data_IF_543725664273
#
_entry.id   IF_543725664273
#
_cell.length_a   1.000
_cell.length_b   1.000
_cell.length_c   1.000
_cell.angle_alpha   90.00
_cell.angle_beta   90.00
_cell.angle_gamma   90.00
#
_symmetry.space_group_name_H-M   'P 1'
#
loop_
_entity.id
_entity.type
_entity.pdbx_description
1 polymer ?
#
# COMPACT_ATOMS: atom_id res chain seq x y z
N UNK A 1 12.09 0.14 -0.66
CA UNK A 1 11.21 1.35 0.34
C UNK A 1 11.20 2.94 -0.61
N UNK A 2 12.39 3.33 -0.16
CA UNK A 2 12.76 4.87 -1.17
C UNK A 2 12.58 5.14 -2.52
N UNK A 3 13.53 4.06 -3.26
CA UNK A 3 12.96 3.82 -4.46
C UNK A 3 11.57 3.51 -4.86
N UNK A 4 10.65 2.83 -4.88
CA UNK A 4 9.39 2.24 -4.64
C UNK A 4 8.74 3.77 -4.35
N UNK A 5 8.74 4.25 -3.38
CA UNK A 5 7.49 5.41 -3.36
C UNK A 5 8.07 6.90 -4.05
N UNK A 6 9.46 6.86 -4.71
CA UNK A 6 9.48 8.01 -5.77
C UNK A 6 8.94 7.72 -6.67
N UNK A 7 8.28 6.53 -7.24
CA UNK A 7 7.51 6.07 -8.55
C UNK A 7 5.99 7.12 -8.30
N UNK A 8 5.90 7.51 -7.12
CA UNK A 8 4.81 8.03 -7.14
C UNK A 8 5.16 9.36 -7.63
N UNK A 9 6.26 10.07 -7.19
CA UNK A 9 6.52 11.58 -7.41
C UNK A 9 7.20 11.42 -8.56
N UNK A 10 7.58 10.74 -9.78
CA UNK A 10 8.22 10.40 -10.85
C UNK A 10 7.47 10.21 -11.70
N UNK A 11 6.50 9.05 -11.44
CA UNK A 11 5.46 8.97 -12.77
C UNK A 11 4.01 9.44 -12.51
N UNK A 12 3.56 9.01 -11.34
CA UNK A 12 2.31 8.97 -11.17
C UNK A 12 1.90 10.75 -11.01
N UNK A 13 1.98 11.83 -10.50
CA UNK A 13 2.01 13.25 -10.44
C UNK A 13 2.69 13.74 -11.58
N UNK A 14 4.03 13.91 -12.04
CA UNK A 14 4.25 14.66 -13.08
C UNK A 14 3.89 13.92 -14.61
N UNK A 15 4.21 12.65 -14.60
CA UNK A 15 3.52 12.17 -16.10
C UNK A 15 1.91 12.10 -15.85
N UNK A 16 1.16 11.45 -15.21
CA UNK A 16 -0.08 11.50 -15.39
C UNK A 16 -0.92 11.92 -14.91
N UNK A 17 -0.59 12.99 -13.85
CA UNK A 17 -1.66 13.77 -13.29
C UNK A 17 -1.09 15.13 -14.02
N UNK A 18 -0.06 15.56 -14.55
CA UNK A 18 0.83 16.42 -15.20
C UNK A 18 1.04 17.67 -14.09
N UNK A 19 1.08 17.27 -12.74
CA UNK A 19 1.16 18.04 -11.39
C UNK A 19 2.90 18.08 -11.48
N UNK A 20 3.36 19.41 -10.83
CA UNK A 20 4.58 19.71 -10.90
C UNK A 20 4.44 19.84 -8.91
N UNK A 21 5.26 19.57 -8.00
CA UNK A 21 4.77 20.40 -6.53
C UNK A 21 6.29 21.46 -6.64
N UNK A 22 5.29 22.45 -5.64
CA UNK A 22 6.01 23.38 -5.37
C UNK A 22 6.90 23.00 -3.93
N UNK A 23 7.69 23.56 -3.53
CA UNK A 23 8.59 23.56 -2.59
C UNK A 23 8.03 22.89 -1.06
N UNK A 24 6.90 23.61 -0.79
CA UNK A 24 6.18 23.36 0.58
C UNK A 24 5.26 21.51 0.57
N UNK A 25 4.77 21.67 -0.78
CA UNK A 25 4.30 20.03 -0.47
C UNK A 25 5.30 19.09 -0.70
N UNK A 26 7.04 19.42 -1.77
CA UNK A 26 7.90 18.83 -1.72
C UNK A 26 8.44 18.05 -0.54
N UNK A 27 8.46 19.06 0.49
CA UNK A 27 8.57 18.71 1.98
C UNK A 27 7.83 18.08 2.71
N UNK A 28 6.19 18.70 2.86
CA UNK A 28 5.66 17.82 3.21
C UNK A 28 5.41 15.84 2.91
N UNK A 29 5.34 15.97 1.38
CA UNK A 29 5.63 14.45 0.89
C UNK A 29 7.33 13.89 1.25
N UNK A 30 8.53 14.90 1.60
CA UNK A 30 9.64 13.88 2.17
C UNK A 30 9.43 13.48 3.63
N UNK A 31 8.60 14.29 4.48
CA UNK A 31 8.63 14.10 5.63
C UNK A 31 7.23 12.75 5.85
N UNK A 32 6.14 12.84 5.19
CA UNK A 32 5.72 11.16 4.73
C UNK A 32 6.18 10.52 4.92
N UNK A 33 7.40 10.63 3.47
CA UNK A 33 8.09 9.31 2.87
C UNK A 33 8.78 8.80 3.45
N UNK A 34 9.42 9.61 4.26
CA UNK A 34 9.90 9.06 5.94
C UNK A 34 9.40 8.38 7.00
N UNK A 35 8.13 8.63 7.28
CA UNK A 35 7.23 7.99 7.99
C UNK A 35 7.41 7.04 7.63
N UNK A 36 6.67 6.62 6.68
CA UNK A 36 6.41 5.21 5.64
C UNK A 36 7.53 4.43 5.65
N UNK A 37 9.14 4.86 5.51
CA UNK A 37 9.75 4.15 5.20
C UNK A 37 10.20 3.63 6.80
N UNK A 38 10.37 4.61 7.88
CA UNK A 38 10.60 3.80 9.02
C UNK A 38 9.62 3.26 9.83
N UNK A 39 8.48 3.36 9.70
CA UNK A 39 7.38 2.25 9.90
C UNK A 39 7.04 1.17 9.27
N UNK A 40 8.20 1.02 8.30
CA UNK A 40 8.39 -0.28 7.49
C UNK A 40 9.43 -1.02 7.80
N UNK A 41 10.79 -0.37 7.85
CA UNK A 41 11.70 -0.58 8.59
C UNK A 41 11.75 -1.47 10.23
N UNK A 42 10.96 -0.55 11.32
CA UNK A 42 10.29 -0.66 12.46
C UNK A 42 10.03 -2.18 12.49
N UNK A 43 9.78 -2.85 11.56
CA UNK A 43 8.60 -3.89 11.82
C UNK A 43 9.51 -4.91 11.79
N UNK A 44 9.12 -6.17 12.48
CA UNK A 44 10.11 -7.46 12.22
C UNK A 44 9.54 -8.15 11.03
N UNK A 45 10.69 -8.56 10.25
CA UNK A 45 11.33 -9.52 9.22
C UNK A 45 10.91 -10.40 9.32
N UNK A 46 9.93 -10.89 8.42
CA UNK A 46 8.75 -12.19 8.04
C UNK A 46 9.74 -12.67 6.56
N UNK A 47 9.93 -14.40 6.41
CA UNK A 47 9.58 -14.33 4.92
C UNK A 47 8.64 -13.42 4.26
N UNK A 48 8.06 -12.71 3.08
CA UNK A 48 7.23 -12.18 2.77
C UNK A 48 7.16 -12.95 1.07
N UNK A 49 6.34 -13.12 0.61
CA UNK A 49 5.95 -13.30 -1.04
C UNK A 49 5.58 -12.00 -2.21
N UNK A 50 5.28 -11.04 -1.17
CA UNK A 50 5.21 -9.86 -2.06
C UNK A 50 4.13 -9.63 -2.59
N UNK A 51 3.22 -11.01 -3.27
CA UNK A 51 2.25 -10.68 -4.22
C UNK A 51 1.25 -11.79 -3.69
N UNK A 52 1.19 -11.83 -2.37
CA UNK A 52 0.18 -12.99 -1.85
C UNK A 52 -0.96 -12.24 -2.10
N UNK A 53 -2.14 -12.03 -3.29
CA UNK A 53 -3.24 -11.30 -3.62
C UNK A 53 -3.93 -12.61 -4.03
N UNK A 54 -5.18 -12.57 -4.31
CA UNK A 54 -6.30 -13.42 -4.54
C UNK A 54 -5.72 -13.95 -6.12
N UNK A 55 -5.33 -13.39 -6.79
CA UNK A 55 -5.16 -14.03 -8.09
C UNK A 55 -4.01 -15.16 -7.82
N UNK A 56 -3.13 -15.08 -7.37
CA UNK A 56 -2.46 -15.78 -6.76
C UNK A 56 -1.90 -17.32 -6.01
N UNK A 57 -3.75 -17.23 -5.84
CA UNK A 57 -3.92 -18.44 -5.04
C UNK A 57 -5.28 -19.29 -5.38
N UNK A 58 -4.91 -20.51 -5.56
CA UNK A 58 -5.30 -21.38 -6.28
C UNK A 58 -6.18 -22.28 -5.74
N UNK A 59 -7.34 -22.38 -5.85
CA UNK A 59 -8.31 -23.72 -4.85
C UNK A 59 -7.08 -24.93 -5.32
N UNK A 60 -6.56 -25.38 -4.58
CA UNK A 60 -6.13 -26.85 -4.52
C UNK A 60 -6.04 -27.94 -3.46
N UNK A 61 -5.50 -29.30 -3.14
CA UNK A 61 -4.96 -29.86 -2.10
C UNK A 61 -3.71 -30.23 -1.63
N UNK A 62 -3.54 -29.54 -0.54
CA UNK A 62 -3.91 -28.85 0.78
C UNK A 62 -3.88 -27.23 -0.39
N UNK A 63 -5.28 -26.88 0.41
CA UNK A 63 -5.49 -25.40 0.25
C UNK A 63 -5.53 -23.94 1.35
N UNK A 64 -4.58 -22.82 0.71
CA UNK A 64 -4.62 -22.66 -0.80
C UNK A 64 -3.27 -23.15 -1.29
N UNK A 65 -2.88 -23.16 -3.17
CA UNK A 65 -2.17 -23.37 -3.96
C UNK A 65 -1.69 -21.51 -3.93
N UNK A 66 -0.12 -21.47 -3.83
CA UNK A 66 0.56 -20.39 -3.76
C UNK A 66 0.98 -20.42 -5.38
N UNK A 67 1.34 -19.62 -6.04
CA UNK A 67 2.04 -18.95 -7.03
C UNK A 67 2.45 -17.75 -7.06
N UNK A 68 3.65 -17.76 -8.28
CA UNK A 68 4.35 -16.29 -8.27
C UNK A 68 5.15 -16.06 -6.98
N UNK A 69 6.22 -16.87 -6.42
CA UNK A 69 6.66 -16.50 -5.23
C UNK A 69 8.31 -16.32 -5.43
N UNK A 70 8.51 -16.35 -6.70
CA UNK A 70 9.57 -16.26 -7.12
C UNK A 70 10.46 -14.97 -6.50
N UNK A 71 9.97 -14.01 -6.27
CA UNK A 71 10.26 -12.75 -6.09
C UNK A 71 9.97 -12.46 -4.17
N UNK A 72 10.00 -13.17 -3.55
CA UNK A 72 9.85 -13.17 -2.44
C UNK A 72 11.27 -13.28 -1.58
N UNK A 73 10.96 -12.29 -0.46
CA UNK A 73 11.76 -11.61 -0.01
C UNK A 73 11.78 -11.98 1.89
N UNK A 74 12.90 -11.42 2.88
CA UNK A 74 12.71 -10.78 3.93
C UNK A 74 12.07 -9.77 3.99
N UNK A 75 10.98 -9.41 4.55
CA UNK A 75 10.33 -7.83 5.12
C UNK A 75 9.40 -8.01 5.80
N UNK A 76 8.32 -6.56 5.82
CA UNK A 76 7.69 -6.48 6.85
C UNK A 76 6.27 -7.37 7.28
N UNK A 77 6.56 -7.98 8.42
CA UNK A 77 5.30 -8.99 8.63
C UNK A 77 4.06 -8.62 8.61
N UNK A 78 3.59 -7.31 8.39
CA UNK A 78 2.34 -7.09 7.65
C UNK A 78 2.22 -7.26 6.04
N UNK A 79 3.19 -7.29 5.60
CA UNK A 79 3.22 -7.02 3.89
C UNK A 79 1.97 -8.25 3.24
N UNK A 80 1.94 -9.06 3.88
CA UNK A 80 1.42 -10.24 2.74
C UNK A 80 -0.13 -10.26 3.53
N UNK A 81 -0.47 -9.79 4.38
CA UNK A 81 -1.68 -9.52 4.86
C UNK A 81 -2.30 -8.52 4.06
N UNK A 82 -1.72 -7.22 3.98
CA UNK A 82 -1.96 -5.85 3.54
C UNK A 82 -2.07 -6.62 1.74
N UNK A 83 -1.23 -7.17 1.29
CA UNK A 83 -1.17 -8.19 -0.27
C UNK A 83 -2.80 -8.31 -0.70
N UNK A 84 -3.29 -9.37 0.27
CA UNK A 84 -4.22 -9.99 0.56
C UNK A 84 -5.47 -9.40 0.89
N UNK A 85 -5.39 -8.48 1.88
CA UNK A 85 -6.79 -7.55 2.50
C UNK A 85 -7.08 -6.05 1.77
N UNK A 86 -5.68 -5.51 0.88
CA UNK A 86 -5.88 -4.27 0.31
C UNK A 86 -5.53 -3.91 -0.87
N UNK A 87 -5.57 -5.53 -1.85
CA UNK A 87 -5.55 -5.56 -3.11
C UNK A 87 -5.78 -4.44 -3.99
N UNK A 88 -4.84 -5.06 -5.07
CA UNK A 88 -5.00 -4.12 -6.10
C UNK A 88 -6.03 -4.32 -7.31
N UNK A 89 -6.63 -5.07 -7.22
CA UNK A 89 -8.53 -5.67 -8.25
C UNK A 89 -9.24 -6.18 -7.42
N UNK A 90 -9.15 -6.03 -6.35
CA UNK A 90 -10.38 -6.51 -5.26
C UNK A 90 -10.39 -5.20 -3.89
N UNK A 91 -11.59 -4.39 -3.93
CA UNK A 91 -11.96 -3.46 -2.93
C UNK A 91 -13.23 -4.74 -2.26
N UNK A 92 -12.87 -4.66 -0.74
CA UNK A 92 -13.32 -5.32 0.19
C UNK A 92 -13.92 -4.30 0.90
N UNK A 93 -15.48 -4.31 1.74
CA UNK A 93 -15.59 -3.52 2.93
C UNK A 93 -15.06 -3.07 4.03
N UNK A 94 -14.58 -2.11 4.32
CA UNK A 94 -13.29 -1.67 5.41
C UNK A 94 -13.49 -2.39 6.78
N UNK A 95 -14.63 -2.76 6.91
CA UNK A 95 -15.18 -3.32 8.44
C UNK A 95 -14.73 -4.91 8.27
N UNK A 96 -14.85 -5.33 6.76
CA UNK A 96 -14.30 -6.76 7.09
C UNK A 96 -12.98 -7.16 7.22
N UNK A 97 -12.02 -5.78 6.41
CA UNK A 97 -10.91 -5.83 6.28
C UNK A 97 -10.31 -5.50 7.93
N UNK A 98 -10.78 -4.59 8.66
CA UNK A 98 -10.28 -4.56 9.96
C UNK A 98 -11.08 -5.72 10.59
N UNK A 99 -11.93 -7.06 10.24
CA UNK A 99 -12.03 -7.79 11.17
C UNK A 99 -10.85 -8.74 10.61
N UNK A 100 -10.38 -8.73 9.25
CA UNK A 100 -9.66 -10.01 9.21
C UNK A 100 -8.01 -9.74 9.25
N UNK A 101 -7.54 -8.21 9.73
CA UNK A 101 -6.81 -7.72 10.62
C UNK A 101 -6.24 -7.91 11.52
N UNK A 102 -7.46 -7.88 12.25
CA UNK A 102 -7.34 -8.56 14.06
C UNK A 102 -7.57 -9.91 14.05
N UNK A 103 -8.02 -11.43 13.27
CA UNK A 103 -7.94 -12.09 12.86
C UNK A 103 -6.05 -12.32 12.45
N UNK A 104 -6.45 -12.35 11.66
CA UNK A 104 -4.35 -12.61 10.93
C UNK A 104 -3.34 -11.63 12.42
N UNK A 105 -3.71 -11.02 13.14
CA UNK A 105 -2.66 -10.62 14.37
C UNK A 105 -2.79 -11.59 15.12
N UNK A 106 -4.38 -11.88 15.93
CA UNK A 106 -4.52 -12.70 16.67
C UNK A 106 -4.25 -14.04 16.47
N UNK A 107 -4.11 -15.02 15.13
CA UNK A 107 -3.66 -16.15 14.67
C UNK A 107 -1.56 -16.21 14.68
N UNK A 108 -1.44 -15.11 14.34
CA UNK A 108 0.27 -14.57 13.90
C UNK A 108 0.79 -14.65 15.14
N UNK A 109 0.17 -14.21 15.95
CA UNK A 109 0.84 -14.13 17.17
C UNK A 109 0.49 -15.87 18.44
N UNK A 110 -0.50 -16.35 18.02
CA UNK A 110 -0.58 -17.62 18.65
C UNK A 110 0.25 -18.69 18.09
N UNK A 111 0.81 -18.57 16.79
CA UNK A 111 1.64 -18.95 15.88
C UNK A 111 3.25 -18.91 16.29
N UNK A 112 3.00 -18.08 17.06
CA UNK A 112 4.69 -17.47 17.67
C UNK A 112 5.43 -16.47 16.76
N UNK A 113 4.64 -16.07 15.40
CA UNK A 113 4.86 -14.72 14.63
C UNK A 113 5.38 -13.14 15.31
N UNK A 114 6.31 -12.56 15.18
CA UNK A 114 6.78 -11.14 15.73
C UNK A 114 6.08 -10.09 15.35
N UNK A 115 4.65 -10.63 15.48
CA UNK A 115 3.77 -9.03 15.22
C UNK A 115 3.85 -8.34 16.20
N UNK A 116 3.12 -6.92 16.46
CA UNK A 116 3.41 -6.62 17.28
C UNK A 116 2.44 -6.66 18.63
N UNK A 117 3.09 -6.45 19.93
CA UNK A 117 2.09 -6.70 21.52
C UNK A 117 0.97 -6.27 21.04
N UNK A 118 0.64 -5.17 20.80
CA UNK A 118 -0.79 -4.40 20.43
C UNK A 118 -1.54 -4.53 19.65
N UNK A 119 -2.53 -4.60 19.00
CA UNK A 119 -3.25 -4.70 18.22
C UNK A 119 -3.15 -3.16 17.17
N UNK A 120 -3.14 -2.57 18.33
CA UNK A 120 -3.57 -0.84 17.62
C UNK A 120 -2.00 -0.68 16.87
N UNK A 121 -0.72 -0.71 17.50
CA UNK A 121 0.34 -0.48 17.00
C UNK A 121 0.39 -1.76 15.65
N UNK A 122 -0.11 -3.05 15.50
CA UNK A 122 -0.06 -3.64 14.38
C UNK A 122 -0.82 -3.27 13.30
N UNK A 123 -2.30 -2.18 13.78
CA UNK A 123 -3.40 -1.84 12.63
C UNK A 123 -2.62 -0.58 12.01
N UNK A 124 -1.74 0.51 13.21
CA UNK A 124 -0.92 1.04 12.43
C UNK A 124 0.01 1.06 11.44
N UNK A 125 0.91 0.06 12.11
CA UNK A 125 2.04 -0.92 10.63
C UNK A 125 1.41 -1.22 9.64
N UNK A 126 0.26 -2.18 9.22
CA UNK A 126 -0.87 -2.65 8.66
C UNK A 126 -1.45 -1.52 8.06
N UNK A 127 -2.10 -0.15 8.05
CA UNK A 127 -2.51 0.98 7.46
C UNK A 127 -0.99 1.59 6.72
N UNK A 128 -0.13 1.43 7.34
CA UNK A 128 0.91 2.30 6.88
C UNK A 128 1.65 1.74 5.76
N UNK A 129 2.04 0.43 5.70
CA UNK A 129 2.13 -0.45 4.98
C UNK A 129 1.62 -0.75 3.84
N UNK A 130 0.48 -0.42 3.69
CA UNK A 130 -0.87 -0.06 2.44
C UNK A 130 -0.73 0.77 2.20
N UNK A 131 -0.73 1.90 2.82
CA UNK A 131 -0.59 3.18 2.13
C UNK A 131 0.87 3.28 1.28
N UNK A 132 1.58 2.91 2.05
CA UNK A 132 3.12 2.86 1.40
C UNK A 132 3.18 1.69 0.09
N UNK A 133 2.33 0.76 -0.08
CA UNK A 133 1.93 -0.21 -1.04
C UNK A 133 1.63 0.77 -2.05
N UNK A 134 0.21 0.91 -1.55
CA UNK A 134 -0.63 2.11 -3.09
C UNK A 134 -0.14 3.23 -3.26
N UNK A 135 0.51 3.82 -2.65
CA UNK A 135 1.40 4.73 -3.39
C UNK A 135 2.83 4.41 -4.31
N UNK A 136 3.18 3.33 -3.83
CA UNK A 136 3.84 2.55 -5.19
C UNK A 136 3.31 1.97 -6.64
N UNK A 137 2.01 1.61 -6.33
CA UNK A 137 1.54 0.95 -7.13
C UNK A 137 0.94 1.93 -7.83
N UNK A 138 0.70 3.21 -7.26
CA UNK A 138 -0.13 4.81 -8.75
C UNK A 138 1.02 5.04 -9.12
N UNK A 139 2.25 4.72 -8.62
CA UNK A 139 3.74 5.01 -9.25
C UNK A 139 3.74 3.95 -10.78
N UNK A 140 3.98 2.55 -10.17
CA UNK A 140 4.25 1.39 -11.24
C UNK A 140 2.74 1.71 -12.36
N UNK A 141 1.61 1.89 -11.83
CA UNK A 141 0.77 2.06 -13.11
C UNK A 141 0.83 2.92 -14.12
N UNK A 142 0.97 4.20 -13.37
CA UNK A 142 1.31 5.33 -14.46
C UNK A 142 2.48 4.87 -15.28
N UNK A 143 3.91 4.38 -14.56
CA UNK A 143 4.83 3.69 -15.52
C UNK A 143 4.07 2.80 -16.37
N UNK A 144 3.41 1.88 -16.19
CA UNK A 144 2.92 0.70 -17.44
C UNK A 144 2.30 1.60 -17.89
N UNK A 145 1.18 2.34 -17.98
CA UNK A 145 0.64 3.19 -18.69
C UNK A 145 1.59 3.93 -20.21
N UNK A 146 2.79 4.64 -19.72
CA UNK A 146 3.11 5.55 -20.08
C UNK A 146 4.44 5.40 -21.08
N UNK A 147 5.21 4.66 -20.69
CA UNK A 147 6.14 3.85 -21.19
C UNK A 147 6.15 2.68 -21.38
N UNK A 148 5.13 1.93 -21.27
CA UNK A 148 4.76 0.56 -21.91
C UNK A 148 3.86 0.06 -22.21
N UNK A 149 2.65 1.36 -23.14
CA UNK A 149 1.61 1.64 -23.78
C UNK A 149 0.47 1.07 -22.91
N UNK A 150 0.53 0.07 -21.87
CA UNK A 150 -0.32 -0.49 -21.16
C UNK A 150 -1.59 0.26 -20.42
N UNK A 151 -2.45 1.01 -21.20
CA UNK A 151 -3.48 2.19 -20.52
C UNK A 151 -4.46 1.50 -19.74
N UNK A 152 -4.57 -0.29 -19.51
CA UNK A 152 -5.19 -0.48 -19.10
C UNK A 152 -5.29 -0.37 -17.07
N UNK A 153 -4.30 -0.30 -17.53
CA UNK A 153 -3.95 -0.04 -15.59
C UNK A 153 -4.49 1.38 -14.96
N UNK A 154 -5.09 2.45 -15.91
CA UNK A 154 -4.86 3.41 -15.48
C UNK A 154 -6.58 3.73 -15.01
N UNK A 155 -7.13 2.80 -14.97
CA UNK A 155 -8.90 2.73 -14.87
C UNK A 155 -8.45 2.18 -13.33
N UNK A 156 -7.60 2.01 -12.90
CA UNK A 156 -7.63 0.99 -11.23
C UNK A 156 -6.78 2.20 -10.53
N UNK A 157 -6.54 3.72 -10.88
CA UNK A 157 -6.27 4.26 -10.05
C UNK A 157 -7.49 5.28 -8.81
N UNK A 158 -8.76 5.18 -8.99
CA UNK A 158 -9.59 6.16 -8.27
C UNK A 158 -9.45 5.08 -7.22
N UNK A 159 -9.44 3.31 -7.23
CA UNK A 159 -9.78 2.38 -6.14
C UNK A 159 -8.30 2.67 -5.20
N UNK A 160 -7.04 2.84 -5.89
CA UNK A 160 -5.74 3.55 -4.86
C UNK A 160 -5.99 5.01 -3.80
N UNK A 161 -6.47 6.09 -4.88
CA UNK A 161 -6.91 7.11 -4.43
C UNK A 161 -7.81 7.33 -2.95
N UNK A 162 -8.61 6.25 -3.47
CA UNK A 162 -9.94 6.28 -2.33
C UNK A 162 -9.06 5.13 -1.20
N UNK A 163 -8.05 4.15 -1.38
CA UNK A 163 -7.59 4.01 -0.12
C UNK A 163 -6.65 4.97 0.88
N UNK A 164 -5.89 5.79 -0.08
CA UNK A 164 -4.95 6.79 0.30
C UNK A 164 -5.79 7.69 0.78
N UNK A 165 -6.84 8.04 0.65
CA UNK A 165 -7.53 9.20 1.16
C UNK A 165 -8.53 8.78 3.13
N UNK A 166 -8.85 7.37 2.62
CA UNK A 166 -9.53 6.26 3.77
C UNK A 166 -7.84 6.80 4.36
N UNK A 167 -7.21 6.01 4.66
CA UNK A 167 -5.82 6.09 5.26
C UNK A 167 -5.02 7.54 6.21
N UNK A 168 -5.04 8.59 4.74
CA UNK A 168 -4.35 9.70 5.64
C UNK A 168 -5.39 10.72 6.55
N UNK A 169 -6.86 10.35 6.54
CA UNK A 169 -7.67 10.90 7.20
C UNK A 169 -7.65 9.97 8.63
N UNK A 170 -7.37 8.98 9.32
CA UNK A 170 -7.41 8.42 10.29
C UNK A 170 -6.04 8.57 11.31
N UNK A 171 -4.84 9.18 10.47
CA UNK A 171 -3.85 9.65 10.68
C UNK A 171 -3.21 10.77 10.78
N UNK A 172 -3.14 12.00 11.88
CA UNK A 172 -2.57 13.37 11.82
C UNK A 172 -1.26 13.45 11.57
N UNK A 173 -0.30 12.55 11.51
CA UNK A 173 0.82 12.22 11.12
C UNK A 173 0.89 12.87 9.54
N UNK A 174 -0.02 11.96 8.97
CA UNK A 174 -0.03 11.76 7.72
C UNK A 174 -0.87 13.03 7.34
N UNK A 175 -1.15 13.73 7.87
CA UNK A 175 -1.49 15.17 7.15
C UNK A 175 -0.99 16.21 6.02
N UNK A 176 0.28 16.23 5.98
CA UNK A 176 0.86 16.96 4.62
C UNK A 176 0.38 15.88 3.83
N UNK A 177 0.16 14.45 3.13
CA UNK A 177 0.05 14.16 2.09
C UNK A 177 -1.63 14.13 2.01
N UNK A 178 -2.21 14.35 3.11
CA UNK A 178 -3.82 14.47 2.74
C UNK A 178 -3.96 15.62 2.06
N UNK A 179 -3.39 17.11 2.72
CA UNK A 179 -3.56 18.17 1.08
C UNK A 179 -2.82 17.89 0.11
N UNK A 180 -1.59 17.28 -0.09
CA UNK A 180 -1.22 16.82 -1.06
C UNK A 180 -2.12 16.20 -2.24
N UNK A 181 -3.07 15.01 -1.67
CA UNK A 181 -3.79 14.28 -2.22
C UNK A 181 -5.26 15.30 -2.91
N UNK A 182 -5.67 15.84 -1.78
CA UNK A 182 -7.10 16.58 -1.75
C UNK A 182 -6.66 17.94 -3.10
N UNK A 183 -5.47 18.62 -2.86
CA UNK A 183 -5.39 19.62 -3.47
C UNK A 183 -4.87 19.07 -5.24
N UNK A 184 -3.86 18.33 -5.86
CA UNK A 184 -3.35 17.57 -6.26
C UNK A 184 -3.63 16.44 -7.06
N UNK A 185 -4.42 15.57 -6.50
CA UNK A 185 -5.06 13.88 -6.67
C UNK A 185 -6.37 14.28 -7.26
N UNK A 186 -6.91 14.18 -6.07
CA UNK A 186 -8.50 14.07 -5.93
C UNK A 186 -9.11 15.05 -7.44
N UNK A 187 -8.82 16.28 -7.37
CA UNK A 187 -9.36 17.42 -8.73
C UNK A 187 -8.93 16.36 -9.82
N UNK A 188 -8.25 15.62 -10.16
CA UNK A 188 -7.59 14.72 -11.04
C UNK A 188 -8.53 13.50 -11.59
N UNK A 189 -9.03 13.38 -10.52
CA UNK A 189 -9.21 11.68 -10.55
C UNK A 189 -11.08 11.39 -10.47
N UNK A 190 -11.64 11.08 -11.38
CA UNK A 190 -13.04 10.78 -11.00
C UNK A 190 -13.06 9.47 -9.52
N UNK A 191 -13.18 9.63 -8.51
CA UNK A 191 -13.53 9.08 -7.86
C UNK A 191 -15.04 8.32 -7.43
#
# INVERSE_FOLDING_TARGET
LARELNLFTQWYLPKHLGVALGAESQAGWEDVRVLLIESALAQACVYVHRDYMPRNLMVSDPNPGVLDFQDAVFGPVTYDAVCLFKDAFVSWPEARVDQWSRQYWERARAAGLPVHDSFADFQRAFDWMGLQRHLKVLGIFARLTHRDGKSGYARDTPRFVRYVMTIVARYGELAPLARLFEHHVVPRVSL
#
